data_IF_818717649009
#
_entry.id   IF_818717649009
#
_cell.length_a   1.000
_cell.length_b   1.000
_cell.length_c   1.000
_cell.angle_alpha   90.00
_cell.angle_beta   90.00
_cell.angle_gamma   90.00
#
_symmetry.space_group_name_H-M   'P 1'
#
loop_
_entity.id
_entity.type
_entity.pdbx_description
1 polymer ?
#
# COMPACT_ATOMS: atom_id res chain seq x y z
N UNK A 1 19.72 -2.80 -0.83
CA UNK A 1 18.74 -2.97 -0.54
C UNK A 1 17.31 -2.25 -0.77
N UNK A 2 16.25 -1.83 -1.24
CA UNK A 2 15.69 -0.90 -1.70
C UNK A 2 14.79 -1.18 0.33
N UNK A 3 14.56 0.23 0.61
CA UNK A 3 13.29 -0.02 1.68
C UNK A 3 12.36 0.95 2.03
N UNK A 4 11.67 0.50 2.19
CA UNK A 4 9.91 1.61 2.55
C UNK A 4 10.04 1.97 3.91
N UNK A 5 9.93 3.21 4.04
CA UNK A 5 9.92 3.90 5.83
C UNK A 5 8.37 5.01 5.19
N UNK A 6 7.73 4.83 6.11
CA UNK A 6 6.61 5.69 6.70
C UNK A 6 7.05 6.62 7.47
N UNK A 7 6.23 8.13 7.58
CA UNK A 7 6.48 8.80 8.21
C UNK A 7 6.44 9.97 8.27
N UNK A 8 6.28 11.37 9.20
CA UNK A 8 5.68 12.51 8.73
C UNK A 8 6.78 13.42 8.98
N UNK A 9 6.93 14.09 7.87
CA UNK A 9 7.80 15.66 7.70
C UNK A 9 8.03 16.38 8.79
N UNK A 10 9.22 16.28 9.16
CA UNK A 10 9.65 17.24 10.20
C UNK A 10 10.30 18.55 9.76
N UNK A 11 11.04 18.29 8.83
CA UNK A 11 11.50 19.57 8.83
C UNK A 11 11.92 19.67 6.91
N UNK A 12 12.12 20.60 6.39
CA UNK A 12 12.27 20.39 4.87
C UNK A 12 13.52 21.47 4.88
N UNK A 13 14.49 20.61 4.31
CA UNK A 13 16.20 20.39 4.76
C UNK A 13 16.93 21.54 3.61
N UNK A 14 16.44 20.73 2.01
CA UNK A 14 16.05 21.93 0.73
C UNK A 14 14.98 22.07 -0.05
N UNK A 15 14.35 22.85 0.16
CA UNK A 15 12.69 23.15 -0.49
C UNK A 15 13.31 22.56 -2.08
N UNK A 16 12.10 22.49 -2.76
CA UNK A 16 12.00 22.21 -3.74
C UNK A 16 13.11 22.28 -5.46
N UNK A 17 13.48 21.60 -5.79
CA UNK A 17 14.14 22.59 -7.21
C UNK A 17 13.57 22.12 -8.21
N UNK A 18 13.04 22.88 -9.14
CA UNK A 18 12.23 22.93 -10.57
C UNK A 18 13.56 22.34 -11.71
N UNK A 19 14.56 22.75 -11.36
CA UNK A 19 15.84 22.26 -12.04
C UNK A 19 16.20 20.62 -12.06
N UNK A 20 16.39 19.94 -10.44
CA UNK A 20 16.48 19.09 -10.43
C UNK A 20 15.48 18.27 -9.85
N UNK A 21 14.07 18.76 -9.74
CA UNK A 21 13.16 17.43 -9.73
C UNK A 21 13.41 17.16 -8.16
N UNK A 22 13.65 17.74 -7.51
CA UNK A 22 13.82 16.89 -5.92
C UNK A 22 13.68 17.97 -5.17
N UNK A 23 13.74 17.50 -3.80
CA UNK A 23 13.21 18.14 -2.47
C UNK A 23 14.22 17.17 -1.50
N UNK A 24 14.74 18.08 -0.23
CA UNK A 24 15.88 17.09 0.47
C UNK A 24 14.59 17.21 2.17
N UNK A 25 14.11 16.67 2.58
CA UNK A 25 13.28 16.34 4.04
C UNK A 25 13.74 15.72 4.85
N UNK A 26 13.04 15.73 6.05
CA UNK A 26 13.92 14.87 6.96
C UNK A 26 12.15 14.49 7.50
N UNK A 27 12.04 13.27 7.51
CA UNK A 27 10.70 12.38 8.12
C UNK A 27 10.94 11.91 9.43
N UNK A 28 10.53 12.28 10.86
CA UNK A 28 10.05 10.85 11.75
C UNK A 28 9.74 9.80 11.47
N UNK A 29 10.48 9.06 11.73
CA UNK A 29 10.06 7.02 11.17
C UNK A 29 8.98 6.99 12.09
N UNK A 30 7.63 6.84 11.80
CA UNK A 30 6.88 6.44 12.19
C UNK A 30 6.42 6.82 13.82
N UNK A 31 5.96 6.82 14.79
CA UNK A 31 5.95 7.06 16.30
C UNK A 31 6.75 6.56 16.81
N UNK A 32 8.14 6.47 16.31
CA UNK A 32 9.66 6.70 17.51
C UNK A 32 10.44 8.43 17.50
N UNK A 33 9.40 9.41 18.46
CA UNK A 33 9.96 10.43 18.35
C UNK A 33 11.16 10.87 17.95
N UNK A 34 11.93 10.04 18.50
CA UNK A 34 13.40 10.13 18.41
C UNK A 34 14.24 9.71 17.46
N UNK A 35 13.73 8.93 16.10
CA UNK A 35 14.35 8.12 15.25
C UNK A 35 13.49 9.09 13.86
N UNK A 36 14.65 9.75 13.14
CA UNK A 36 14.91 10.35 12.12
C UNK A 36 15.65 10.02 10.90
N UNK A 37 14.82 10.25 10.00
CA UNK A 37 15.39 9.97 8.79
C UNK A 37 15.41 11.32 7.92
N UNK A 38 16.67 11.32 6.63
CA UNK A 38 17.04 12.23 5.76
C UNK A 38 16.28 11.52 4.50
N UNK A 39 15.42 11.79 3.63
CA UNK A 39 15.09 11.59 2.31
C UNK A 39 16.18 12.56 1.83
N UNK A 40 17.17 12.35 1.23
CA UNK A 40 17.87 13.43 0.52
C UNK A 40 17.84 13.37 -0.94
N UNK A 41 17.15 14.20 -1.79
CA UNK A 41 16.94 14.52 -2.91
C UNK A 41 15.99 13.14 -3.48
N UNK A 42 14.22 13.27 -2.55
CA UNK A 42 13.69 12.94 -3.03
C UNK A 42 12.93 13.49 -4.14
N UNK A 43 11.81 12.29 -4.73
CA UNK A 43 11.45 12.92 -6.10
C UNK A 43 10.28 12.30 -6.60
N UNK A 44 9.52 12.18 -7.14
CA UNK A 44 8.26 12.29 -7.43
C UNK A 44 7.53 13.01 -7.78
N UNK A 45 6.27 12.64 -8.51
CA UNK A 45 5.41 13.47 -8.32
C UNK A 45 4.44 14.27 -6.74
N UNK A 46 3.95 15.11 -6.79
CA UNK A 46 3.78 15.63 -5.01
C UNK A 46 4.69 15.92 -4.50
N UNK A 47 5.93 15.51 -4.69
CA UNK A 47 7.37 16.13 -4.31
C UNK A 47 7.62 17.42 -3.88
N UNK A 48 6.78 18.39 -4.96
CA UNK A 48 6.85 19.42 -5.07
C UNK A 48 6.28 20.27 -4.20
N UNK A 49 4.96 19.14 -3.36
CA UNK A 49 3.79 20.20 -2.32
C UNK A 49 4.34 19.39 -0.86
N UNK A 50 5.82 19.28 -0.45
CA UNK A 50 5.61 18.79 0.57
C UNK A 50 5.33 20.09 1.50
N UNK A 51 4.96 19.55 2.84
CA UNK A 51 4.92 20.74 3.93
C UNK A 51 5.35 19.45 5.36
N UNK A 52 6.05 20.24 6.32
CA UNK A 52 5.97 20.01 7.73
C UNK A 52 5.16 19.68 8.37
N UNK A 53 4.85 18.55 8.52
CA UNK A 53 3.35 18.07 9.02
C UNK A 53 2.95 16.93 7.93
N UNK A 54 3.18 16.77 6.39
CA UNK A 54 2.36 15.76 6.00
C UNK A 54 3.66 14.17 6.27
N UNK A 55 2.25 13.60 6.64
CA UNK A 55 2.25 11.79 6.10
C UNK A 55 2.97 11.18 5.44
N UNK A 56 4.18 10.96 5.15
CA UNK A 56 4.85 10.24 3.92
C UNK A 56 5.29 9.17 3.94
N UNK A 57 5.20 8.09 2.77
CA UNK A 57 5.95 7.12 2.46
C UNK A 57 7.14 6.88 1.62
N UNK A 58 8.10 6.98 1.57
CA UNK A 58 9.65 7.09 0.40
C UNK A 58 9.92 5.56 0.96
N UNK A 59 10.53 5.45 -0.65
CA UNK A 59 10.89 4.33 -0.80
C UNK A 59 12.58 4.57 -1.40
N UNK A 60 13.61 4.00 -1.22
CA UNK A 60 14.69 4.15 -1.64
C UNK A 60 15.42 3.46 -0.79
N UNK A 61 16.91 3.31 -1.26
CA UNK A 61 18.29 2.85 -0.18
C UNK A 61 18.29 3.43 0.98
N UNK A 62 19.13 2.67 1.98
CA UNK A 62 18.98 3.93 3.10
C UNK A 62 20.70 3.79 3.30
N UNK A 63 21.53 4.74 3.61
CA UNK A 63 22.66 4.71 3.92
C UNK A 63 23.01 5.54 5.35
N UNK A 64 24.42 5.07 5.99
CA UNK A 64 25.13 6.39 7.11
C UNK A 64 25.69 7.01 5.99
N UNK A 65 25.33 8.43 5.99
CA UNK A 65 26.81 9.11 5.18
C UNK A 65 26.95 10.41 6.42
N UNK A 66 28.11 9.93 6.47
CA UNK A 66 28.94 11.00 7.86
C UNK A 66 28.34 11.38 9.30
N UNK A 67 27.45 10.38 9.46
CA UNK A 67 26.40 10.27 10.85
C UNK A 67 25.50 10.53 10.49
N UNK A 68 24.58 10.54 9.60
CA UNK A 68 23.23 11.10 9.48
C UNK A 68 22.92 9.82 8.69
N UNK A 69 21.90 9.29 9.27
CA UNK A 69 20.59 7.87 8.26
C UNK A 69 20.33 8.77 7.65
N UNK A 70 20.17 8.31 5.93
CA UNK A 70 19.47 8.86 4.92
C UNK A 70 18.72 7.98 3.86
N UNK A 71 18.07 8.10 3.35
CA UNK A 71 17.57 7.29 2.10
C UNK A 71 18.67 8.21 1.01
N UNK A 72 19.37 7.43 0.03
CA UNK A 72 20.74 7.99 -0.65
C UNK A 72 19.27 8.57 -1.40
N UNK A 73 20.37 9.67 -2.52
CA UNK A 73 20.06 10.25 -3.66
C UNK A 73 19.25 8.80 -5.14
N UNK A 74 17.79 9.47 -5.27
CA UNK A 74 17.22 8.43 -5.73
C UNK A 74 16.02 8.14 -5.00
N UNK A 75 15.73 7.93 -3.97
CA UNK A 75 14.51 8.10 -3.36
C UNK A 75 13.58 8.58 -3.77
N UNK A 76 12.03 7.70 -3.67
CA UNK A 76 10.97 8.25 -4.27
C UNK A 76 9.85 8.31 -3.26
N UNK A 77 9.33 9.20 -3.62
CA UNK A 77 8.02 9.20 -2.59
C UNK A 77 6.67 8.39 -3.00
N UNK A 78 6.38 7.64 -2.38
CA UNK A 78 5.59 6.63 -3.08
C UNK A 78 4.00 6.84 -2.43
N UNK A 79 4.02 7.69 -1.27
CA UNK A 79 2.19 7.84 -0.87
C UNK A 79 2.56 8.77 0.15
N UNK A 80 1.19 9.64 0.43
CA UNK A 80 0.78 10.67 1.10
C UNK A 80 -0.27 9.94 2.06
N UNK A 81 -0.74 10.75 3.07
CA UNK A 81 -1.59 10.48 4.31
C UNK A 81 -1.77 9.26 5.14
N UNK A 82 -2.86 9.80 6.21
CA UNK A 82 -2.97 8.42 7.28
C UNK A 82 -3.05 6.72 6.80
N UNK A 83 -2.09 6.37 6.06
CA UNK A 83 -2.04 5.26 6.44
C UNK A 83 -0.87 4.57 7.41
N UNK A 84 -2.08 3.72 7.99
CA UNK A 84 -1.30 3.35 9.44
C UNK A 84 0.00 2.90 8.80
N UNK A 85 1.22 3.05 10.12
CA UNK A 85 2.83 2.40 9.70
C UNK A 85 2.26 0.80 10.10
N UNK A 86 3.10 -0.13 9.46
CA UNK A 86 2.92 -1.33 9.96
C UNK A 86 2.80 -1.69 11.38
N UNK A 87 4.21 -0.74 11.98
CA UNK A 87 4.35 -0.76 13.67
C UNK A 87 2.97 -0.57 14.16
N UNK A 88 2.34 0.53 13.73
CA UNK A 88 0.92 1.51 14.25
C UNK A 88 -0.12 0.09 14.52
N UNK A 89 -0.12 -0.87 13.20
CA UNK A 89 -1.31 -2.19 12.65
C UNK A 89 -0.61 -2.88 13.70
N UNK A 90 0.45 -3.59 14.39
CA UNK A 90 1.05 -4.36 14.42
C UNK A 90 0.45 -3.97 16.21
N UNK A 91 0.65 -2.89 16.46
CA UNK A 91 0.09 -2.32 18.08
C UNK A 91 -0.89 -2.62 18.19
N UNK A 92 -1.99 -1.98 17.05
CA UNK A 92 -3.47 -1.74 17.54
C UNK A 92 -4.11 -3.26 17.32
N UNK A 93 -3.21 -4.23 16.66
CA UNK A 93 -3.86 -5.39 17.17
C UNK A 93 -3.33 -6.35 17.92
N UNK A 94 -2.37 -5.95 18.93
CA UNK A 94 -1.69 -6.33 20.00
C UNK A 94 -2.27 -5.93 20.88
N UNK A 95 -3.35 -4.67 20.93
CA UNK A 95 -4.36 -4.26 21.92
C UNK A 95 -5.72 -4.68 22.28
N UNK A 96 -5.92 -5.53 20.99
CA UNK A 96 -7.48 -6.10 21.01
C UNK A 96 -7.42 -6.68 22.16
N UNK A 97 -8.39 -6.85 22.51
CA UNK A 97 -9.29 -7.46 23.54
C UNK A 97 -9.41 -8.81 22.83
N UNK A 98 -9.52 -10.12 23.92
CA UNK A 98 -9.66 -11.52 23.40
C UNK A 98 -11.12 -11.93 22.94
N UNK A 99 -11.01 -12.23 21.54
CA UNK A 99 -12.33 -12.37 20.77
C UNK A 99 -12.48 -11.15 19.72
N UNK A 100 -11.68 -10.16 19.99
CA UNK A 100 -12.19 -8.78 19.55
C UNK A 100 -11.64 -9.19 17.89
N UNK A 101 -11.84 -8.31 17.03
CA UNK A 101 -10.90 -7.78 15.25
C UNK A 101 -10.90 -6.94 14.89
N UNK A 102 -10.05 -6.40 14.05
CA UNK A 102 -9.83 -4.99 13.56
C UNK A 102 -11.36 -4.92 12.75
N UNK A 103 -11.83 -3.33 12.78
CA UNK A 103 -12.99 -3.39 12.20
C UNK A 103 -12.86 -3.19 10.87
N UNK A 104 -11.21 -3.55 10.35
CA UNK A 104 -11.26 -3.44 8.72
C UNK A 104 -9.83 -4.15 8.23
N UNK A 105 -10.02 -4.91 7.12
CA UNK A 105 -8.52 -5.43 6.51
C UNK A 105 -7.65 -4.11 7.07
N UNK A 106 -6.59 -4.77 7.13
CA UNK A 106 -5.09 -4.49 7.30
C UNK A 106 -4.26 -5.36 6.36
N UNK A 107 -3.00 -4.27 5.85
CA UNK A 107 -1.79 -5.16 5.61
C UNK A 107 -0.48 -5.43 6.24
N UNK A 108 -0.11 -6.24 6.19
CA UNK A 108 1.05 -7.32 7.19
C UNK A 108 2.55 -7.06 6.40
N UNK A 109 3.56 -7.10 6.19
CA UNK A 109 4.96 -7.80 5.55
C UNK A 109 5.58 -8.20 6.95
N UNK A 110 6.21 -9.52 6.53
CA UNK A 110 7.16 -9.96 7.70
C UNK A 110 7.56 -11.22 6.99
N UNK A 111 8.31 -11.70 7.54
CA UNK A 111 9.43 -13.00 7.63
C UNK A 111 8.79 -14.38 8.42
N UNK A 112 8.78 -15.68 7.35
CA UNK A 112 7.97 -16.76 8.05
C UNK A 112 8.62 -17.20 8.90
N UNK A 113 8.66 -17.06 10.09
CA UNK A 113 9.33 -17.77 10.99
C UNK A 113 8.70 -19.36 11.59
N UNK A 114 7.76 -19.65 11.50
CA UNK A 114 6.96 -20.96 11.55
C UNK A 114 6.10 -21.29 10.61
N UNK A 115 5.86 -22.48 9.99
CA UNK A 115 4.57 -23.17 9.13
C UNK A 115 4.25 -24.08 10.25
N UNK A 116 2.68 -23.76 10.84
CA UNK A 116 1.79 -24.17 11.96
C UNK A 116 0.93 -25.02 11.17
N UNK A 117 0.79 -25.04 10.08
CA UNK A 117 0.28 -26.15 8.83
C UNK A 117 0.33 -26.18 7.62
N UNK A 118 0.91 -27.27 7.13
CA UNK A 118 1.33 -27.21 6.22
C UNK A 118 0.00 -26.86 5.30
N UNK A 119 0.43 -26.87 3.61
CA UNK A 119 -0.25 -26.45 2.36
C UNK A 119 -1.36 -27.88 2.54
N UNK A 120 -2.55 -27.39 2.46
CA UNK A 120 -3.45 -28.59 2.03
C UNK A 120 -4.11 -28.43 0.88
N UNK A 121 -3.39 -29.22 -0.31
CA UNK A 121 -4.33 -29.04 -1.78
C UNK A 121 -5.85 -29.69 -1.65
N UNK A 122 -6.50 -29.56 -0.51
CA UNK A 122 -7.63 -29.93 -0.73
C UNK A 122 -8.71 -28.04 -0.48
N UNK A 123 -7.88 -27.43 0.71
CA UNK A 123 -8.89 -26.61 1.31
C UNK A 123 -7.93 -25.55 0.70
N UNK A 124 -6.51 -25.68 -0.21
CA UNK A 124 -5.89 -24.46 -1.16
C UNK A 124 -5.28 -23.65 -0.18
N UNK A 125 -5.15 -23.69 1.24
CA UNK A 125 -4.57 -22.71 2.37
C UNK A 125 -3.55 -23.75 3.01
N UNK A 126 -2.56 -22.55 3.85
CA UNK A 126 -1.72 -23.18 5.05
C UNK A 126 -1.82 -22.21 5.86
N UNK A 127 -1.22 -22.55 7.03
CA UNK A 127 -1.07 -21.63 8.15
C UNK A 127 0.25 -21.42 8.42
N UNK A 128 0.58 -20.09 8.28
CA UNK A 128 1.92 -19.35 8.75
C UNK A 128 2.14 -18.71 10.19
N UNK A 129 3.19 -18.13 10.49
CA UNK A 129 3.55 -17.38 11.45
C UNK A 129 4.67 -16.43 11.01
N UNK A 130 4.63 -15.31 11.07
CA UNK A 130 5.31 -14.01 10.01
C UNK A 130 5.90 -13.41 11.83
N UNK A 131 6.90 -12.46 11.84
CA UNK A 131 7.73 -11.67 12.21
C UNK A 131 7.94 -10.23 11.23
N UNK A 132 7.07 -9.54 11.70
CA UNK A 132 7.10 -7.88 10.93
C UNK A 132 8.54 -6.94 11.36
N UNK A 133 8.81 -6.63 10.89
CA UNK A 133 10.02 -5.52 11.05
C UNK A 133 11.17 -6.01 12.44
N UNK A 134 11.04 -7.29 12.08
CA UNK A 134 11.90 -8.11 13.30
C UNK A 134 11.50 -8.16 14.47
N UNK A 135 9.89 -7.73 14.96
CA UNK A 135 9.53 -7.64 16.38
C UNK A 135 8.71 -9.59 16.55
N UNK A 136 10.25 -9.80 17.49
CA UNK A 136 9.97 -11.33 16.91
C UNK A 136 8.57 -11.47 18.43
N UNK A 137 8.82 -10.73 19.17
CA UNK A 137 7.47 -10.17 20.51
C UNK A 137 6.14 -9.96 19.99
N UNK A 138 5.79 -9.60 18.98
CA UNK A 138 4.81 -9.60 18.10
C UNK A 138 4.44 -10.45 17.30
N UNK A 139 4.66 -11.76 17.17
CA UNK A 139 4.48 -12.57 16.08
C UNK A 139 2.64 -12.40 15.58
N UNK A 140 2.35 -12.52 14.12
CA UNK A 140 1.22 -12.67 13.70
C UNK A 140 1.00 -13.72 13.09
N UNK A 141 -0.06 -14.89 13.10
CA UNK A 141 -0.26 -15.88 12.48
C UNK A 141 -1.21 -15.89 11.67
N UNK A 142 -1.11 -16.35 10.57
CA UNK A 142 -1.84 -16.06 9.17
C UNK A 142 -2.76 -17.24 8.92
N UNK A 143 -3.60 -17.35 9.22
CA UNK A 143 -4.65 -18.61 9.55
C UNK A 143 -5.37 -18.75 7.99
N UNK A 144 -4.85 -20.17 7.90
CA UNK A 144 -5.42 -20.41 6.48
C UNK A 144 -5.45 -19.36 5.47
N UNK A 145 -3.81 -19.04 5.30
CA UNK A 145 -3.20 -18.06 4.15
C UNK A 145 -3.92 -19.14 2.80
N UNK A 146 -4.42 -18.12 1.95
CA UNK A 146 -4.50 -18.55 0.62
C UNK A 146 -3.82 -17.32 -0.44
N UNK A 147 -3.66 -17.55 -1.70
CA UNK A 147 -2.96 -16.99 -3.00
C UNK A 147 -2.53 -18.15 -3.52
N UNK A 148 -2.08 -16.76 -4.51
CA UNK A 148 -1.16 -17.44 -5.61
C UNK A 148 0.21 -17.91 -5.09
N UNK A 149 1.02 -18.96 -5.46
CA UNK A 149 2.60 -18.92 -4.59
C UNK A 149 2.26 -19.80 -2.92
N UNK A 150 1.06 -19.26 -2.76
CA UNK A 150 1.11 -19.74 -0.83
C UNK A 150 0.72 -21.29 -0.82
N UNK A 151 1.23 -22.16 -1.63
CA UNK A 151 2.06 -23.89 -1.80
C UNK A 151 3.09 -23.58 -1.85
N UNK A 152 3.90 -22.76 -1.86
CA UNK A 152 5.34 -22.74 -2.46
C UNK A 152 6.36 -22.05 -1.07
N UNK A 153 5.46 -21.70 -0.26
CA UNK A 153 5.90 -20.95 0.95
C UNK A 153 7.05 -21.70 2.01
N UNK A 154 8.15 -21.16 2.64
CA UNK A 154 8.80 -21.57 3.80
C UNK A 154 9.42 -20.72 4.24
N UNK A 155 10.14 -21.48 5.36
CA UNK A 155 10.23 -20.38 6.75
C UNK A 155 11.71 -19.85 6.26
N UNK A 156 11.43 -18.62 6.37
CA UNK A 156 12.86 -17.28 5.48
C UNK A 156 12.01 -16.39 4.85
N UNK A 157 10.81 -16.72 3.78
CA UNK A 157 10.36 -16.01 3.22
C UNK A 157 9.73 -15.14 3.68
N UNK A 158 9.78 -13.54 3.23
CA UNK A 158 9.42 -12.66 3.14
C UNK A 158 7.99 -12.22 2.32
N UNK A 159 6.68 -12.55 2.78
CA UNK A 159 5.27 -12.33 2.07
C UNK A 159 4.91 -11.12 2.70
N UNK A 160 4.45 -10.72 2.12
CA UNK A 160 3.04 -9.69 2.20
C UNK A 160 1.29 -10.49 2.43
N UNK A 161 0.58 -9.80 3.67
CA UNK A 161 -0.60 -10.73 4.24
C UNK A 161 -1.52 -9.56 3.92
N UNK A 162 -2.90 -9.44 3.48
CA UNK A 162 -4.18 -8.73 3.56
C UNK A 162 -5.09 -9.55 4.44
N UNK A 163 -5.97 -8.99 4.97
CA UNK A 163 -7.20 -9.24 5.90
C UNK A 163 -7.55 -9.15 6.73
N UNK A 164 -8.65 -9.39 7.73
CA UNK A 164 -8.86 -8.55 8.90
C UNK A 164 -7.34 -9.24 9.87
N UNK A 165 -7.47 -8.64 11.07
CA UNK A 165 -6.94 -9.21 12.14
C UNK A 165 -8.04 -8.98 13.08
N UNK A 166 -7.30 -10.65 14.15
CA UNK A 166 -8.06 -10.63 15.69
C UNK A 166 -7.34 -11.23 16.40
N UNK A 167 -7.65 -11.02 17.86
CA UNK A 167 -7.15 -11.79 19.04
C UNK A 167 -8.11 -13.17 18.99
N UNK A 168 -7.70 -13.94 18.75
CA UNK A 168 -8.39 -15.23 19.15
C UNK A 168 -7.36 -16.31 20.05
N UNK A 169 -8.39 -16.17 21.13
CA UNK A 169 -7.63 -16.10 22.60
C UNK A 169 -6.41 -16.87 22.88
N UNK A 170 -6.14 -15.15 22.44
CA UNK A 170 -4.48 -14.56 23.05
C UNK A 170 -3.77 -14.25 21.68
N UNK A 171 -4.24 -15.09 20.52
CA UNK A 171 -3.30 -15.31 19.57
C UNK A 171 -3.56 -14.11 18.75
N UNK A 172 -2.59 -13.25 17.82
CA UNK A 172 -3.06 -11.87 17.24
C UNK A 172 -3.15 -12.86 15.86
N UNK A 173 -3.91 -12.72 14.90
CA UNK A 173 -3.92 -13.27 13.67
C UNK A 173 -4.77 -12.66 12.91
N UNK A 174 -4.55 -13.40 11.70
CA UNK A 174 -5.33 -13.02 10.46
C UNK A 174 -6.40 -13.93 10.79
N UNK A 175 -7.21 -13.21 10.15
CA UNK A 175 -8.75 -14.51 10.06
C UNK A 175 -8.30 -15.18 9.20
N UNK A 176 -9.45 -16.77 8.84
CA UNK A 176 -10.23 -17.16 7.95
C UNK A 176 -10.07 -16.23 6.05
N UNK A 177 -9.76 -16.58 5.07
CA UNK A 177 -9.85 -15.59 4.09
C UNK A 177 -8.88 -14.92 3.68
N UNK A 178 -7.85 -14.52 4.74
CA UNK A 178 -7.13 -13.68 4.18
C UNK A 178 -5.89 -14.02 2.98
N UNK A 179 -5.21 -13.17 2.48
CA UNK A 179 -4.44 -13.31 1.68
C UNK A 179 -3.03 -13.43 1.56
N UNK A 180 -2.28 -14.12 0.53
CA UNK A 180 -1.32 -13.65 0.18
C UNK A 180 -0.91 -12.66 -1.72
N UNK A 181 -0.62 -11.79 -1.21
CA UNK A 181 -0.39 -10.68 -2.05
C UNK A 181 0.97 -10.55 -1.99
N UNK A 182 1.34 -10.08 -3.55
CA UNK A 182 3.03 -9.45 -3.99
C UNK A 182 3.07 -8.58 -3.34
N UNK A 183 4.60 -8.51 -3.06
CA UNK A 183 5.49 -7.47 -1.72
C UNK A 183 5.11 -6.01 -2.50
N UNK A 184 5.17 -5.75 -3.64
CA UNK A 184 5.22 -4.81 -4.38
C UNK A 184 3.84 -3.87 -4.47
N UNK A 185 2.83 -4.79 -4.32
CA UNK A 185 1.32 -4.50 -4.56
C UNK A 185 0.74 -3.71 -3.30
N UNK A 186 1.31 -4.04 -1.84
CA UNK A 186 1.11 -3.44 -0.51
C UNK A 186 0.57 -1.48 -0.78
N UNK A 187 1.60 -0.52 -1.21
CA UNK A 187 0.97 0.36 -1.29
C UNK A 187 -0.29 0.71 -2.09
N UNK A 188 -0.42 0.16 -2.99
CA UNK A 188 -1.65 -0.18 -3.83
C UNK A 188 -3.07 -0.69 -2.82
N UNK A 189 -2.55 -1.50 -2.23
CA UNK A 189 -3.94 -2.42 -1.01
C UNK A 189 -3.68 -1.31 -0.08
N UNK A 190 -2.82 -0.45 0.34
CA UNK A 190 -3.47 0.10 1.51
C UNK A 190 -3.62 1.65 1.19
N UNK A 191 -3.08 1.74 0.11
CA UNK A 191 -3.89 2.99 -0.72
C UNK A 191 -5.67 3.04 -0.78
N UNK A 192 -6.30 1.33 -1.45
CA UNK A 192 -7.41 1.04 -1.63
C UNK A 192 -8.48 1.06 -0.21
N UNK A 193 -7.76 0.63 0.74
CA UNK A 193 -8.13 0.00 2.14
C UNK A 193 -8.50 2.22 2.35
N UNK A 194 -7.44 3.23 2.61
CA UNK A 194 -7.73 4.09 3.38
C UNK A 194 -8.77 4.84 1.79
N UNK A 195 -8.64 5.06 0.93
CA UNK A 195 -9.83 5.17 0.06
C UNK A 195 -11.31 5.01 0.63
N UNK A 196 -11.43 3.59 1.20
CA UNK A 196 -13.08 2.61 1.41
C UNK A 196 -13.45 3.31 2.80
N UNK A 197 -12.31 4.42 3.43
CA UNK A 197 -12.69 4.52 4.73
C UNK A 197 -13.22 6.17 4.16
N UNK A 198 -13.32 6.60 3.05
CA UNK A 198 -13.76 8.00 2.77
C UNK A 198 -15.31 8.34 2.78
N UNK A 199 -15.73 9.35 3.74
CA UNK A 199 -17.22 9.27 3.81
C UNK A 199 -17.47 10.37 2.92
N UNK A 200 -18.91 9.91 2.48
CA UNK A 200 -19.45 10.55 1.05
C UNK A 200 -19.20 11.66 0.84
N UNK A 201 -18.62 11.94 -0.34
CA UNK A 201 -18.42 13.42 -0.86
C UNK A 201 -16.55 13.84 -0.05
N UNK A 202 -15.91 13.06 0.46
CA UNK A 202 -14.96 13.20 0.75
C UNK A 202 -13.72 12.92 -0.33
N UNK A 203 -12.66 13.05 -0.25
CA UNK A 203 -11.18 12.56 -1.28
C UNK A 203 -10.34 12.54 -0.31
N UNK A 204 -9.28 11.50 -1.07
CA UNK A 204 -7.99 11.42 -0.21
C UNK A 204 -7.06 13.03 -0.83
N UNK A 205 -6.29 13.28 0.85
CA UNK A 205 -5.53 14.67 0.81
C UNK A 205 -4.99 14.56 -0.23
N UNK A 206 -4.26 13.83 -1.02
CA UNK A 206 -3.20 14.17 -2.11
C UNK A 206 -3.76 12.52 -3.39
N UNK A 207 -2.95 13.05 -4.22
CA UNK A 207 -3.01 11.94 -5.67
C UNK A 207 -2.14 10.85 -5.14
N UNK A 208 -2.54 9.59 -5.48
CA UNK A 208 -1.77 7.94 -5.11
C UNK A 208 -1.90 7.81 -6.60
N UNK A 209 -1.17 6.42 -6.48
CA UNK A 209 -1.16 5.39 -7.51
C UNK A 209 -1.61 3.82 -7.69
N UNK A 210 -2.05 3.29 -7.88
CA UNK A 210 -2.75 2.02 -7.53
C UNK A 210 -2.70 1.34 -8.89
N UNK A 211 -2.13 0.11 -8.69
CA UNK A 211 -1.70 -1.12 -9.72
C UNK A 211 -2.90 -1.82 -9.58
N UNK A 212 -3.44 -2.42 -10.40
CA UNK A 212 -4.96 -3.48 -10.36
C UNK A 212 -5.05 -4.32 -11.57
N UNK A 213 -6.27 -4.79 -11.70
CA UNK A 213 -6.75 -5.50 -12.61
C UNK A 213 -7.82 -5.32 -12.93
N UNK A 214 -8.03 -4.93 -14.46
CA UNK A 214 -9.21 -4.01 -14.87
C UNK A 214 -10.72 -5.68 -14.54
N UNK A 215 -11.51 -5.22 -14.35
CA UNK A 215 -12.46 -6.32 -13.94
C UNK A 215 -13.92 -5.84 -14.73
N UNK A 216 -14.00 -4.43 -14.89
CA UNK A 216 -15.10 -4.01 -16.02
C UNK A 216 -14.97 -3.04 -16.82
N UNK A 217 -15.36 -2.79 -17.84
CA UNK A 217 -15.43 -1.17 -18.21
C UNK A 217 -16.88 -0.63 -18.46
N UNK A 218 -16.99 0.20 -17.66
CA UNK A 218 -18.44 0.99 -17.43
C UNK A 218 -18.63 1.81 -19.05
N UNK A 219 -18.02 2.50 -19.49
CA UNK A 219 -17.91 3.33 -20.42
C UNK A 219 -16.70 3.34 -21.48
N UNK A 220 -16.85 2.52 -22.67
CA UNK A 220 -16.02 2.73 -23.78
C UNK A 220 -15.29 4.18 -23.93
N UNK A 221 -14.39 3.90 -24.47
CA UNK A 221 -13.48 4.80 -24.99
C UNK A 221 -13.83 6.16 -25.68
N UNK A 222 -13.93 7.12 -25.44
CA UNK A 222 -14.59 7.96 -25.92
C UNK A 222 -13.32 9.22 -26.90
N UNK A 223 -13.69 8.59 -28.32
CA UNK A 223 -12.49 9.83 -29.41
C UNK A 223 -12.89 11.27 -28.81
N UNK A 224 -14.15 11.38 -28.69
CA UNK A 224 -14.23 12.89 -28.62
C UNK A 224 -13.74 13.44 -27.00
N UNK A 225 -13.68 12.97 -26.31
CA UNK A 225 -13.60 13.23 -24.90
C UNK A 225 -11.83 12.70 -24.26
N UNK A 226 -11.68 11.85 -25.71
CA UNK A 226 -9.69 10.65 -24.99
C UNK A 226 -9.97 10.05 -23.75
N UNK A 227 -10.81 9.63 -23.34
CA UNK A 227 -11.02 9.00 -21.73
C UNK A 227 -12.03 7.67 -22.04
N UNK A 228 -11.89 6.75 -20.98
CA UNK A 228 -12.72 5.79 -20.72
C UNK A 228 -12.86 5.97 -19.55
N UNK A 229 -13.71 4.76 -18.70
CA UNK A 229 -14.14 4.51 -17.86
C UNK A 229 -13.97 3.36 -17.20
N UNK A 230 -13.16 2.44 -16.22
CA UNK A 230 -12.94 1.10 -15.78
C UNK A 230 -13.14 0.94 -14.37
N UNK A 231 -13.45 -0.11 -14.44
CA UNK A 231 -13.38 -0.54 -12.79
C UNK A 231 -12.01 -1.22 -12.81
N UNK A 232 -11.13 -1.49 -11.16
CA UNK A 232 -10.13 -2.30 -11.22
C UNK A 232 -10.54 -2.89 -10.03
N UNK A 233 -9.29 -4.01 -9.70
CA UNK A 233 -9.44 -4.12 -7.93
C UNK A 233 -8.08 -4.58 -8.08
N UNK A 234 -7.74 -4.49 -6.91
CA UNK A 234 -6.20 -5.04 -6.37
C UNK A 234 -6.00 -6.39 -5.54
N UNK A 235 -4.68 -6.88 -5.91
CA UNK A 235 -4.54 -7.73 -5.56
C UNK A 235 -4.69 -8.13 -4.13
N UNK A 236 -5.76 -9.18 -3.77
CA UNK A 236 -6.19 -10.06 -2.01
C UNK A 236 -7.49 -8.69 -1.95
N UNK A 237 -8.06 -8.36 -2.89
CA UNK A 237 -9.01 -7.05 -2.33
C UNK A 237 -9.99 -6.52 -3.43
N UNK A 238 -10.40 -8.67 -3.92
CA UNK A 238 -11.01 -8.61 -5.10
C UNK A 238 -12.85 -8.05 -4.79
N UNK A 239 -13.22 -7.96 -3.46
CA UNK A 239 -14.64 -6.93 -3.06
C UNK A 239 -14.35 -5.35 -2.75
N UNK A 240 -13.11 -4.84 -3.48
CA UNK A 240 -12.86 -3.72 -3.11
C UNK A 240 -12.96 -2.86 -4.56
N UNK A 241 -13.52 -2.42 -5.19
CA UNK A 241 -13.95 -2.26 -6.73
C UNK A 241 -13.28 -0.73 -7.10
N UNK A 242 -12.35 -0.45 -7.45
CA UNK A 242 -11.88 1.14 -7.19
C UNK A 242 -12.41 1.05 -8.92
N UNK A 243 -13.19 2.59 -9.07
CA UNK A 243 -13.01 2.99 -10.48
C UNK A 243 -12.33 3.76 -10.57
N UNK A 244 -11.94 4.08 -12.08
CA UNK A 244 -11.39 5.05 -12.71
C UNK A 244 -11.86 5.93 -13.96
N UNK A 245 -12.54 6.73 -13.07
CA UNK A 245 -13.39 7.87 -13.70
C UNK A 245 -12.76 8.58 -14.96
N UNK A 246 -12.78 8.58 -16.25
CA UNK A 246 -12.81 9.24 -17.42
C UNK A 246 -11.33 9.22 -17.23
N UNK A 247 -10.67 7.95 -16.81
CA UNK A 247 -9.50 7.69 -17.30
C UNK A 247 -8.39 8.06 -18.79
N UNK A 248 -7.75 8.94 -18.91
CA UNK A 248 -6.86 8.95 -19.93
C UNK A 248 -5.61 8.81 -20.18
N UNK A 249 -4.21 9.14 -20.92
CA UNK A 249 -3.17 8.16 -21.28
C UNK A 249 -3.25 7.18 -22.50
N UNK A 250 -1.63 7.01 -22.98
CA UNK A 250 -1.37 6.25 -23.62
C UNK A 250 -1.87 4.97 -23.24
N UNK A 251 -2.46 3.88 -24.61
CA UNK A 251 -2.93 2.88 -24.51
C UNK A 251 -4.30 2.69 -24.15
N UNK A 252 -5.13 4.32 -22.97
CA UNK A 252 -6.25 3.82 -22.22
C UNK A 252 -7.00 3.28 -23.72
N UNK A 253 -7.47 3.82 -24.85
CA UNK A 253 -8.03 3.32 -25.95
C UNK A 253 -7.98 1.77 -26.25
N UNK A 254 -7.06 1.05 -25.60
CA UNK A 254 -6.71 -0.33 -25.76
C UNK A 254 -7.15 -0.89 -24.60
N UNK A 255 -7.29 -0.45 -23.63
CA UNK A 255 -8.11 -1.51 -21.96
C UNK A 255 -9.05 -2.52 -22.52
N UNK A 256 -8.52 -3.62 -22.04
CA UNK A 256 -9.64 -4.63 -22.00
C UNK A 256 -9.37 -5.60 -20.58
N UNK A 257 -10.94 -5.80 -19.99
CA UNK A 257 -10.79 -6.67 -18.90
C UNK A 257 -9.91 -7.53 -18.62
N UNK A 258 -9.43 -7.82 -17.54
CA UNK A 258 -7.83 -8.65 -17.40
C UNK A 258 -6.56 -8.09 -17.58
N UNK A 259 -6.26 -6.85 -17.90
CA UNK A 259 -5.10 -5.87 -18.03
C UNK A 259 -5.17 -5.35 -16.24
N UNK A 260 -3.51 -5.67 -16.38
CA UNK A 260 -3.07 -4.93 -15.34
C UNK A 260 -2.53 -3.73 -16.16
N UNK A 261 -2.89 -2.66 -14.97
CA UNK A 261 -3.29 -1.51 -14.98
C UNK A 261 -2.69 -0.82 -13.55
N UNK A 262 -1.88 0.39 -14.47
CA UNK A 262 -1.64 0.94 -13.38
C UNK A 262 -1.85 3.04 -13.55
N UNK A 263 -2.49 3.18 -12.45
CA UNK A 263 -3.50 4.35 -12.81
C UNK A 263 -3.04 5.79 -11.25
N UNK A 264 -2.89 6.78 -11.85
CA UNK A 264 -2.25 7.97 -10.87
C UNK A 264 -3.45 8.54 -10.90
N UNK A 265 -3.92 8.89 -9.80
CA UNK A 265 -4.76 10.51 -9.55
C UNK A 265 -5.55 10.50 -8.04
N UNK A 266 -6.26 11.34 -8.10
CA UNK A 266 -7.08 11.45 -6.51
C UNK A 266 -7.59 10.83 -6.27
N UNK A 267 -7.85 9.71 -5.26
CA UNK A 267 -9.17 9.31 -5.27
C UNK A 267 -10.34 9.66 -4.16
N UNK A 268 -11.45 9.95 -4.66
CA UNK A 268 -12.79 10.42 -3.64
C UNK A 268 -13.56 8.96 -3.12
N UNK A 269 -14.24 9.36 -2.38
CA UNK A 269 -15.74 8.96 -2.46
C UNK A 269 -17.42 9.33 -3.33
N UNK A 270 -17.35 9.12 -4.02
CA UNK A 270 -18.80 9.78 -5.03
C UNK A 270 -19.44 8.86 -4.98
N UNK A 271 -20.83 9.54 -4.13
CA UNK A 271 -22.11 9.15 -4.03
C UNK A 271 -22.10 7.45 -3.55
N UNK A 272 -21.46 6.87 -2.75
CA UNK A 272 -21.03 5.69 -2.68
C UNK A 272 -20.14 5.13 -3.49
N UNK A 273 -19.49 5.66 -4.46
CA UNK A 273 -18.45 4.92 -5.06
C UNK A 273 -17.65 5.70 -5.18
N UNK A 274 -16.14 4.41 -4.53
CA UNK A 274 -15.18 5.10 -4.29
C UNK A 274 -14.82 4.80 -5.38
N UNK A 275 -13.32 5.99 -6.29
CA UNK A 275 -13.23 6.47 -7.68
C UNK A 275 -12.18 7.25 -7.71
N UNK A 276 -11.34 7.16 -8.93
CA UNK A 276 -9.89 7.58 -8.84
C UNK A 276 -11.19 9.34 -9.60
N UNK A 277 -11.13 10.33 -9.79
CA UNK A 277 -11.44 11.52 -9.72
C UNK A 277 -10.92 11.38 -11.70
N UNK A 278 -12.09 12.71 -12.35
CA UNK A 278 -11.86 12.94 -13.52
C UNK A 278 -10.38 13.73 -13.31
N UNK A 279 -9.53 13.25 -14.57
CA UNK A 279 -8.15 13.77 -14.17
C UNK A 279 -7.03 12.28 -14.08
N UNK A 280 -7.26 11.16 -13.64
CA UNK A 280 -6.77 10.29 -13.43
C UNK A 280 -5.63 10.07 -14.76
N UNK A 281 -4.61 9.70 -14.73
CA UNK A 281 -4.10 9.01 -16.16
C UNK A 281 -3.31 7.33 -15.45
N UNK A 282 -3.32 6.80 -16.96
CA UNK A 282 -2.51 6.03 -17.47
C UNK A 282 -1.29 5.78 -17.60
N UNK A 283 -0.27 5.22 -16.13
CA UNK A 283 0.98 5.45 -16.24
C UNK A 283 1.52 3.79 -16.85
N UNK A 284 1.25 2.33 -16.61
CA UNK A 284 1.65 1.65 -17.27
C UNK A 284 0.20 0.42 -17.81
N UNK A 285 0.42 -0.30 -18.69
CA UNK A 285 -0.03 -1.69 -19.02
C UNK A 285 0.26 -2.46 -19.16
N UNK A 286 -0.15 -3.82 -18.59
CA UNK A 286 0.23 -4.97 -18.61
C UNK A 286 -0.64 -5.98 -19.39
N UNK A 287 -0.42 -6.59 -20.46
CA UNK A 287 -1.34 -7.69 -21.14
C UNK A 287 -1.94 -9.11 -20.72
#
# INVERSE_FOLDING_TARGET
KTQRLFGTVTAINTAWSDEYKNITVTIQVGDLADKTIQCYRLSCEGADKLAVGDAITVEGTIKNYKGTIEFDKGCQLVGFGDIPSQAATLDAAYALEQGAAMSKPSVLRGEIVSIDTAWSDEYKNITVTIVCDGKTEQPVQCYRLSGEGADKLAVGDEIAVVGTIKNYKGTIEFDKGCKLIPVDSVASVKNVLAAYTLEEGAAMADACTVTGVVVAIPTAWSDEYKNITVNMVVAGLEDYVLQCYRLSGEGADKLAEGDTITVTGTIKNYKGTVEFDKGCTLDAVVK
#
